data_IF_770515693159
#
_entry.id   IF_770515693159
#
_cell.length_a   1.000
_cell.length_b   1.000
_cell.length_c   1.000
_cell.angle_alpha   90.00
_cell.angle_beta   90.00
_cell.angle_gamma   90.00
#
_symmetry.space_group_name_H-M   'P 1'
#
loop_
_entity.id
_entity.type
_entity.pdbx_description
1 polymer ?
#
# COMPACT_ATOMS: atom_id res chain seq x y z
N UNK A 1 9.18 12.35 -66.93
CA UNK A 1 9.28 11.04 -65.87
C UNK A 1 9.53 12.01 -64.52
N UNK A 2 8.21 11.77 -63.85
CA UNK A 2 7.72 12.22 -62.48
C UNK A 2 8.28 11.18 -61.48
N UNK A 3 9.25 11.51 -60.53
CA UNK A 3 9.03 10.34 -59.47
C UNK A 3 8.51 11.02 -58.44
N UNK A 4 7.26 10.27 -57.84
CA UNK A 4 6.74 10.34 -56.62
C UNK A 4 8.20 10.30 -56.00
N UNK A 5 7.14 11.09 -54.67
CA UNK A 5 7.75 10.76 -53.30
C UNK A 5 8.12 9.79 -53.01
N UNK A 6 8.43 8.70 -51.98
CA UNK A 6 8.46 7.54 -51.44
C UNK A 6 8.04 7.77 -50.08
N UNK A 7 6.64 7.40 -49.96
CA UNK A 7 6.08 7.55 -48.42
C UNK A 7 6.95 6.52 -47.24
N UNK A 8 7.72 7.70 -46.55
CA UNK A 8 8.85 6.64 -45.87
C UNK A 8 7.48 6.07 -44.48
N UNK A 9 8.12 4.95 -44.64
CA UNK A 9 7.65 3.70 -43.66
C UNK A 9 7.78 4.13 -42.67
N UNK A 10 6.86 4.33 -41.41
CA UNK A 10 6.44 4.62 -39.92
C UNK A 10 7.27 3.48 -39.50
N UNK A 11 9.06 3.58 -38.91
CA UNK A 11 9.34 2.64 -38.03
C UNK A 11 8.21 2.31 -37.05
N UNK A 12 8.04 1.64 -36.44
CA UNK A 12 7.09 0.98 -35.14
C UNK A 12 8.10 1.39 -34.11
N UNK A 13 7.48 2.94 -33.60
CA UNK A 13 8.14 3.37 -32.58
C UNK A 13 7.91 2.30 -31.21
N UNK A 14 8.81 2.14 -30.47
CA UNK A 14 8.53 0.86 -29.53
C UNK A 14 8.50 1.33 -27.76
N UNK A 15 8.10 3.02 -28.01
CA UNK A 15 7.68 3.96 -26.96
C UNK A 15 6.79 4.81 -26.80
N UNK A 16 5.31 4.67 -26.67
CA UNK A 16 4.58 5.48 -26.65
C UNK A 16 3.90 5.80 -25.39
N UNK A 17 3.09 7.41 -25.40
CA UNK A 17 2.30 8.04 -24.60
C UNK A 17 0.83 7.76 -24.22
N UNK A 18 0.63 7.15 -23.66
CA UNK A 18 -0.85 6.73 -23.77
C UNK A 18 -1.61 7.85 -22.36
N UNK A 19 -2.51 8.52 -23.34
CA UNK A 19 -3.21 9.58 -22.50
C UNK A 19 -3.99 9.29 -22.12
N UNK A 20 -5.29 9.14 -20.88
CA UNK A 20 -6.49 9.12 -20.87
C UNK A 20 -6.75 10.33 -20.18
N UNK A 21 -8.72 10.21 -21.00
CA UNK A 21 -9.54 11.42 -20.45
C UNK A 21 -10.98 10.67 -19.68
N UNK A 22 -10.83 11.03 -18.58
CA UNK A 22 -12.17 10.75 -17.63
C UNK A 22 -12.88 11.55 -17.32
N UNK A 23 -14.26 11.29 -17.71
CA UNK A 23 -15.39 12.22 -17.26
C UNK A 23 -15.61 12.09 -15.74
N UNK A 24 -15.36 12.67 -14.60
CA UNK A 24 -15.79 12.23 -13.42
C UNK A 24 -17.44 12.85 -13.03
N UNK A 25 -18.51 12.18 -13.78
CA UNK A 25 -19.26 12.59 -13.35
C UNK A 25 -20.24 12.16 -12.09
N UNK A 26 -20.61 13.42 -11.23
CA UNK A 26 -20.93 12.99 -9.74
C UNK A 26 -22.46 12.72 -10.03
N UNK A 27 -22.74 11.65 -10.37
CA UNK A 27 -24.18 11.24 -10.37
C UNK A 27 -24.52 11.20 -8.66
N UNK A 28 -25.76 11.60 -8.14
CA UNK A 28 -26.04 11.12 -6.68
C UNK A 28 -24.84 10.67 -5.95
N UNK A 29 -23.55 11.63 -6.10
CA UNK A 29 -22.47 11.34 -4.86
C UNK A 29 -21.92 10.16 -5.25
N UNK A 30 -22.19 9.39 -6.69
CA UNK A 30 -21.13 8.21 -6.99
C UNK A 30 -20.24 9.09 -8.05
N UNK A 31 -18.93 9.11 -7.77
CA UNK A 31 -17.92 9.56 -9.08
C UNK A 31 -17.92 8.84 -9.82
N UNK A 32 -18.66 8.07 -10.72
CA UNK A 32 -18.26 7.14 -11.84
C UNK A 32 -17.40 8.12 -12.84
N UNK A 33 -16.31 7.33 -13.41
CA UNK A 33 -15.09 7.95 -14.16
C UNK A 33 -15.73 6.90 -15.39
N UNK A 34 -16.18 7.76 -16.35
CA UNK A 34 -17.10 7.20 -18.00
C UNK A 34 -15.73 8.22 -18.54
N UNK A 35 -14.90 6.70 -19.63
CA UNK A 35 -14.31 7.69 -20.45
C UNK A 35 -14.99 8.48 -21.22
N UNK A 36 -14.16 9.57 -21.60
CA UNK A 36 -14.31 10.43 -22.47
C UNK A 36 -13.79 10.14 -24.13
N UNK A 37 -14.74 10.12 -25.05
CA UNK A 37 -14.07 10.11 -26.24
C UNK A 37 -13.90 11.10 -27.02
N UNK A 38 -13.04 11.19 -28.40
CA UNK A 38 -12.52 12.29 -29.60
C UNK A 38 -12.46 13.53 -28.68
N UNK A 39 -11.67 14.17 -27.41
CA UNK A 39 -10.80 14.31 -27.14
C UNK A 39 -9.45 14.48 -27.87
N UNK A 40 -8.82 15.67 -28.67
CA UNK A 40 -7.74 15.90 -29.25
C UNK A 40 -6.81 16.18 -28.07
N UNK A 41 -5.65 15.35 -27.90
CA UNK A 41 -3.98 15.76 -27.19
C UNK A 41 -3.13 15.81 -28.31
N UNK A 42 -2.11 16.52 -27.54
CA UNK A 42 -1.15 16.40 -28.59
C UNK A 42 0.42 16.24 -27.47
N UNK A 43 1.22 15.96 -28.41
CA UNK A 43 2.59 15.93 -27.60
C UNK A 43 3.73 16.22 -28.30
N UNK A 44 4.18 17.38 -27.59
CA UNK A 44 5.27 18.00 -27.94
C UNK A 44 6.55 18.01 -26.77
N UNK A 45 8.11 18.44 -27.67
CA UNK A 45 9.10 18.45 -26.72
C UNK A 45 8.97 19.87 -26.22
N UNK A 46 10.25 19.99 -24.89
CA UNK A 46 9.78 20.66 -24.26
C UNK A 46 10.66 22.13 -24.42
N UNK A 47 10.97 22.23 -25.92
CA UNK A 47 10.95 23.21 -26.87
C UNK A 47 10.12 23.93 -27.53
N UNK A 48 8.47 23.11 -28.05
CA UNK A 48 7.64 23.18 -28.40
C UNK A 48 7.32 22.51 -30.22
N UNK A 49 8.28 21.96 -30.41
CA UNK A 49 8.47 21.26 -31.53
C UNK A 49 6.96 19.82 -31.30
N UNK A 50 6.22 19.91 -31.93
CA UNK A 50 4.91 18.64 -32.09
C UNK A 50 5.43 17.62 -32.62
N UNK A 51 5.35 16.47 -31.82
CA UNK A 51 5.84 15.21 -32.09
C UNK A 51 4.86 14.21 -32.53
N UNK A 52 3.43 14.75 -31.92
CA UNK A 52 2.56 13.43 -32.36
C UNK A 52 1.26 14.10 -31.86
N UNK A 53 -0.35 13.26 -32.24
CA UNK A 53 -1.09 13.73 -32.00
C UNK A 53 -2.10 12.83 -32.14
N UNK A 54 -3.68 12.59 -31.03
CA UNK A 54 -4.19 11.87 -30.96
C UNK A 54 -5.64 12.02 -30.22
N UNK A 55 -6.63 11.25 -30.58
CA UNK A 55 -7.91 11.49 -30.13
C UNK A 55 -8.04 10.55 -29.63
N UNK A 56 -9.09 10.47 -28.50
CA UNK A 56 -9.69 9.38 -27.39
C UNK A 56 -10.69 8.56 -28.08
N UNK A 57 -10.08 7.19 -28.04
CA UNK A 57 -11.23 6.08 -28.48
C UNK A 57 -12.25 6.01 -27.25
N UNK A 58 -13.49 4.93 -27.58
CA UNK A 58 -14.62 4.71 -26.98
C UNK A 58 -14.24 4.71 -25.32
N UNK A 59 -12.68 4.32 -25.05
CA UNK A 59 -12.38 3.64 -23.97
C UNK A 59 -11.62 4.68 -23.35
N UNK A 60 -11.80 6.33 -24.11
CA UNK A 60 -11.23 7.67 -23.82
C UNK A 60 -9.69 7.36 -23.62
N UNK A 61 -9.43 6.32 -24.30
CA UNK A 61 -7.61 6.55 -24.38
C UNK A 61 -7.21 6.82 -25.80
N UNK A 62 -5.81 7.71 -26.00
CA UNK A 62 -5.12 7.98 -27.00
C UNK A 62 -3.96 7.64 -27.09
N UNK A 63 -3.17 6.54 -27.54
CA UNK A 63 -2.39 6.15 -27.81
C UNK A 63 -0.94 7.25 -28.82
N UNK A 64 -0.28 7.63 -28.37
CA UNK A 64 0.21 8.56 -29.04
C UNK A 64 1.79 8.10 -29.26
N UNK A 65 2.42 7.57 -30.71
CA UNK A 65 4.01 7.21 -30.36
C UNK A 65 4.93 8.08 -30.18
N UNK A 66 5.91 7.83 -29.75
CA UNK A 66 6.75 8.74 -29.52
C UNK A 66 8.40 8.38 -29.92
N UNK A 67 9.61 8.86 -30.46
CA UNK A 67 10.70 8.29 -30.80
C UNK A 67 11.69 7.66 -29.82
N UNK A 68 11.71 7.99 -28.73
CA UNK A 68 12.52 7.86 -27.85
C UNK A 68 12.04 8.26 -26.40
N UNK A 69 12.52 7.62 -25.03
CA UNK A 69 12.00 8.25 -23.49
C UNK A 69 12.79 9.10 -23.68
N UNK A 70 11.97 10.49 -23.55
CA UNK A 70 12.61 11.77 -23.51
C UNK A 70 11.75 12.30 -22.77
N UNK A 71 12.02 14.09 -22.53
CA UNK A 71 11.10 14.65 -21.97
C UNK A 71 10.03 15.34 -22.37
N UNK A 72 8.84 15.39 -22.75
CA UNK A 72 7.74 15.31 -23.12
C UNK A 72 6.17 16.75 -22.75
N UNK A 73 5.79 17.68 -23.00
CA UNK A 73 4.59 18.33 -22.49
C UNK A 73 3.61 17.64 -23.58
N UNK A 74 2.42 16.69 -22.86
CA UNK A 74 1.15 16.46 -23.18
C UNK A 74 -0.02 17.61 -22.51
N UNK A 75 -0.61 18.35 -23.74
CA UNK A 75 -1.35 18.99 -23.63
C UNK A 75 -2.63 18.75 -24.32
N UNK A 76 -4.02 19.05 -23.79
CA UNK A 76 -5.43 18.52 -23.67
C UNK A 76 -5.55 19.56 -24.36
N UNK A 77 -6.34 19.57 -25.86
CA UNK A 77 -7.03 20.31 -26.36
C UNK A 77 -8.52 20.57 -25.40
N UNK A 78 -9.08 21.80 -24.82
CA UNK A 78 -10.45 22.15 -24.27
C UNK A 78 -11.54 22.23 -25.11
N UNK A 79 -10.71 22.80 -26.45
CA UNK A 79 -12.05 23.21 -27.35
C UNK A 79 -12.50 21.63 -28.11
N UNK A 80 -11.95 20.30 -27.82
CA UNK A 80 -12.26 19.58 -28.44
C UNK A 80 -13.11 18.57 -27.31
N UNK A 81 -13.34 19.15 -26.20
CA UNK A 81 -14.33 18.22 -24.98
C UNK A 81 -16.12 18.52 -25.70
N UNK A 82 -16.23 16.85 -25.60
CA UNK A 82 -18.13 16.91 -25.84
C UNK A 82 -18.66 17.81 -25.18
N UNK A 83 -19.77 18.35 -25.97
CA UNK A 83 -20.54 19.27 -25.39
C UNK A 83 -21.12 18.44 -23.50
N UNK A 84 -21.07 19.77 -22.62
CA UNK A 84 -21.45 19.29 -21.11
C UNK A 84 -20.07 18.54 -20.46
N UNK A 85 -19.23 18.53 -20.82
CA UNK A 85 -18.00 17.74 -20.11
C UNK A 85 -16.80 19.52 -20.33
N UNK A 86 -16.72 19.63 -19.06
CA UNK A 86 -16.30 20.42 -18.47
C UNK A 86 -14.80 20.48 -18.14
N UNK A 87 -13.53 20.74 -17.94
CA UNK A 87 -12.42 20.24 -16.78
C UNK A 87 -12.93 20.47 -15.29
N UNK A 88 -12.18 19.82 -14.31
CA UNK A 88 -12.37 20.15 -13.32
C UNK A 88 -11.57 21.03 -12.90
N UNK A 89 -12.05 22.13 -12.16
CA UNK A 89 -11.31 23.36 -11.47
C UNK A 89 -10.16 22.46 -10.66
N UNK A 90 -8.95 23.57 -11.33
CA UNK A 90 -7.50 22.92 -11.30
C UNK A 90 -7.03 21.61 -11.94
N UNK A 91 -7.50 21.54 -12.84
CA UNK A 91 -7.10 20.58 -13.84
C UNK A 91 -5.70 20.95 -14.54
N UNK A 92 -4.49 20.87 -14.50
CA UNK A 92 -3.86 21.27 -15.37
C UNK A 92 -4.17 20.79 -17.31
N UNK A 93 -4.16 21.37 -17.99
CA UNK A 93 -4.57 21.46 -19.43
C UNK A 93 -2.83 20.99 -19.84
N UNK A 94 -2.22 21.24 -18.91
CA UNK A 94 -0.42 20.76 -19.75
C UNK A 94 0.26 19.69 -18.89
N UNK A 95 0.52 19.07 -18.98
CA UNK A 95 1.60 17.73 -18.35
C UNK A 95 2.73 17.70 -18.98
N UNK A 96 3.54 18.16 -17.78
CA UNK A 96 5.35 17.75 -18.49
C UNK A 96 5.59 16.36 -17.85
N UNK A 97 5.91 15.47 -18.94
CA UNK A 97 6.28 14.37 -18.47
C UNK A 97 8.12 14.90 -18.63
N UNK A 98 8.86 14.07 -18.01
CA UNK A 98 9.87 13.60 -17.37
C UNK A 98 10.64 12.64 -17.93
N UNK A 99 11.81 12.30 -18.61
CA UNK A 99 12.71 10.73 -18.93
C UNK A 99 12.79 9.96 -18.27
N UNK A 100 12.92 10.16 -16.76
CA UNK A 100 13.00 9.35 -15.85
C UNK A 100 11.43 8.91 -15.47
N UNK A 101 10.16 9.35 -15.92
CA UNK A 101 9.09 8.65 -16.08
C UNK A 101 8.58 7.71 -16.22
N UNK A 102 9.26 7.23 -17.55
CA UNK A 102 8.75 6.52 -18.14
C UNK A 102 9.66 4.88 -17.65
N UNK A 103 8.85 4.04 -16.71
CA UNK A 103 9.03 3.16 -16.21
C UNK A 103 8.90 1.50 -17.38
N UNK A 104 7.96 2.13 -18.21
CA UNK A 104 7.95 0.46 -19.19
C UNK A 104 8.05 1.51 -20.67
N UNK A 105 7.69 0.86 -22.13
CA UNK A 105 7.78 1.50 -23.04
C UNK A 105 6.68 2.62 -23.54
N UNK A 106 5.93 2.51 -22.45
CA UNK A 106 5.27 3.41 -22.06
C UNK A 106 4.37 4.42 -21.12
N UNK A 107 4.38 5.77 -21.08
CA UNK A 107 3.87 6.22 -20.13
C UNK A 107 2.20 6.85 -20.15
N UNK A 108 1.55 6.63 -19.37
CA UNK A 108 0.40 6.58 -18.93
C UNK A 108 0.08 8.26 -18.19
N UNK A 109 -0.35 9.22 -19.00
CA UNK A 109 -0.89 10.82 -18.67
C UNK A 109 -2.75 10.36 -18.37
N UNK A 110 -3.13 11.04 -17.20
CA UNK A 110 -4.43 10.67 -17.20
C UNK A 110 -5.50 12.09 -16.97
N UNK A 111 -5.92 12.94 -17.76
CA UNK A 111 -6.84 14.53 -17.22
C UNK A 111 -8.52 13.69 -17.02
N UNK A 112 -8.72 14.52 -16.14
CA UNK A 112 -10.18 14.54 -15.45
C UNK A 112 -10.75 15.61 -15.88
N UNK A 113 -11.96 15.13 -16.40
CA UNK A 113 -13.00 16.30 -17.34
C UNK A 113 -13.97 15.83 -16.06
N UNK A 114 -14.83 16.77 -16.20
CA UNK A 114 -16.48 17.01 -15.50
C UNK A 114 -16.34 18.22 -14.64
N UNK A 115 -17.53 18.51 -13.97
CA UNK A 115 -17.91 19.42 -13.11
C UNK A 115 -17.24 19.09 -11.48
N UNK A 116 -16.08 19.20 -11.05
CA UNK A 116 -15.82 19.42 -9.46
C UNK A 116 -16.55 20.05 -8.61
N UNK A 117 -18.12 19.89 -9.25
CA UNK A 117 -19.21 20.15 -8.48
C UNK A 117 -18.38 19.68 -6.83
N UNK A 118 -18.29 20.78 -5.94
CA UNK A 118 -18.92 20.00 -4.70
C UNK A 118 -20.02 19.01 -4.47
N UNK A 119 -19.82 17.79 -4.62
CA UNK A 119 -20.71 16.81 -4.80
C UNK A 119 -21.67 16.96 -4.14
N UNK A 120 -23.00 17.24 -4.20
CA UNK A 120 -24.06 16.50 -3.04
C UNK A 120 -24.60 15.02 -2.61
N UNK A 121 -22.97 14.66 -2.57
CA UNK A 121 -22.75 13.42 -1.86
C UNK A 121 -23.62 13.59 -0.64
N UNK A 122 -24.56 13.03 -0.39
CA UNK A 122 -24.84 13.37 1.14
C UNK A 122 -23.70 12.98 2.20
N UNK A 123 -24.35 13.45 3.05
CA UNK A 123 -23.08 13.13 4.38
C UNK A 123 -23.38 11.52 4.75
N UNK A 124 -24.42 11.03 4.24
CA UNK A 124 -24.22 9.13 4.38
C UNK A 124 -23.52 8.66 3.57
N UNK A 125 -23.60 9.16 1.67
CA UNK A 125 -23.02 8.60 1.33
C UNK A 125 -21.27 8.54 1.38
N UNK A 126 -20.79 9.80 1.90
CA UNK A 126 -19.06 10.28 2.51
C UNK A 126 -19.15 8.93 3.94
N UNK A 127 -20.01 9.03 4.92
CA UNK A 127 -19.79 8.05 5.89
C UNK A 127 -19.41 6.98 5.08
N UNK A 128 -20.64 6.52 4.37
CA UNK A 128 -20.71 4.46 3.83
C UNK A 128 -19.61 4.52 2.75
N UNK A 129 -18.90 5.61 2.00
CA UNK A 129 -17.40 5.24 1.91
C UNK A 129 -16.69 5.18 2.23
N UNK A 130 -16.24 6.39 3.31
CA UNK A 130 -15.04 6.13 4.30
C UNK A 130 -15.35 4.69 5.06
N UNK A 131 -16.26 4.01 5.24
CA UNK A 131 -16.22 3.15 6.18
C UNK A 131 -15.89 2.32 5.46
N UNK A 132 -16.00 1.92 4.50
CA UNK A 132 -15.41 0.42 3.49
C UNK A 132 -14.08 0.74 2.72
N UNK A 133 -13.80 2.19 2.53
CA UNK A 133 -12.30 2.35 2.80
C UNK A 133 -11.62 2.38 3.87
N UNK A 134 -12.15 2.51 5.54
CA UNK A 134 -11.59 1.97 6.72
C UNK A 134 -11.33 0.81 6.92
N UNK A 135 -12.37 0.00 6.64
CA UNK A 135 -12.75 -1.47 6.70
C UNK A 135 -11.10 -2.11 5.98
N UNK A 136 -11.03 -1.64 4.55
CA UNK A 136 -10.30 -2.17 3.58
C UNK A 136 -8.89 -2.08 4.46
N UNK A 137 -8.39 -0.45 4.74
CA UNK A 137 -7.19 -0.42 5.27
C UNK A 137 -6.80 -0.34 6.53
N UNK A 138 -8.23 -1.13 7.45
CA UNK A 138 -8.43 -1.39 8.68
C UNK A 138 -7.83 -3.05 8.89
N UNK A 139 -8.33 -3.94 7.74
CA UNK A 139 -7.25 -5.03 7.37
C UNK A 139 -5.94 -5.10 7.14
N UNK A 140 -5.39 -4.29 6.12
CA UNK A 140 -4.15 -4.44 6.13
C UNK A 140 -3.28 -4.05 6.99
N UNK A 141 -3.78 -3.09 7.95
CA UNK A 141 -3.03 -2.54 9.15
C UNK A 141 -3.13 -3.58 10.63
N UNK A 142 -4.39 -4.63 10.40
CA UNK A 142 -4.32 -5.56 10.86
C UNK A 142 -3.56 -6.61 10.65
N UNK A 143 -3.29 -7.14 9.41
CA UNK A 143 -2.51 -8.13 9.18
C UNK A 143 -0.90 -7.81 9.39
N UNK A 144 -0.94 -6.41 9.00
CA UNK A 144 1.02 -6.00 9.68
C UNK A 144 1.04 -6.11 10.90
N UNK A 145 0.10 -5.33 11.77
CA UNK A 145 -0.13 -5.37 12.94
C UNK A 145 -0.23 -6.94 13.75
N UNK A 146 -1.15 -7.56 13.83
CA UNK A 146 -0.50 -9.08 13.85
C UNK A 146 0.89 -10.04 13.95
N UNK A 147 1.57 -9.61 12.60
CA UNK A 147 3.04 -9.94 12.62
C UNK A 147 3.71 -9.14 13.87
N UNK A 148 3.86 -8.12 14.11
CA UNK A 148 4.14 -7.45 14.96
C UNK A 148 4.04 -7.54 16.27
N UNK A 149 2.85 -8.10 16.63
CA UNK A 149 2.39 -8.47 18.04
C UNK A 149 2.79 -9.85 18.16
N UNK A 150 2.88 -10.37 17.33
CA UNK A 150 3.21 -11.84 17.46
C UNK A 150 5.33 -11.59 18.15
N UNK A 151 6.11 -11.05 17.07
CA UNK A 151 7.31 -10.94 17.65
C UNK A 151 7.39 -10.43 18.93
N UNK A 152 6.41 -8.93 19.48
CA UNK A 152 6.43 -8.35 20.31
C UNK A 152 6.05 -9.69 21.46
N UNK A 153 5.23 -9.84 21.35
CA UNK A 153 4.69 -10.93 22.31
C UNK A 153 6.01 -11.95 22.83
N UNK A 154 6.39 -12.62 21.96
CA UNK A 154 7.02 -13.35 22.28
C UNK A 154 8.86 -13.11 22.47
N UNK A 155 8.86 -11.60 22.20
CA UNK A 155 10.58 -11.75 22.71
C UNK A 155 10.57 -10.21 23.64
N UNK A 156 9.67 -9.43 23.26
CA UNK A 156 9.31 -7.98 24.09
C UNK A 156 10.08 -6.82 23.44
N UNK A 157 10.39 -7.25 22.21
CA UNK A 157 11.05 -6.35 21.23
C UNK A 157 9.95 -5.54 20.49
N UNK A 158 10.10 -4.05 20.42
CA UNK A 158 9.39 -2.82 20.17
C UNK A 158 10.13 -2.92 18.36
N UNK A 159 10.10 -3.81 17.54
CA UNK A 159 10.66 -3.66 16.26
C UNK A 159 10.26 -2.33 15.40
N UNK A 160 11.17 -1.22 15.25
CA UNK A 160 10.47 -0.77 14.48
C UNK A 160 11.24 -0.57 13.15
N UNK A 161 11.71 -1.38 12.81
CA UNK A 161 12.08 -2.20 11.35
C UNK A 161 11.54 -3.23 11.10
N UNK A 162 10.03 -3.39 11.30
CA UNK A 162 8.76 -3.84 11.08
C UNK A 162 8.45 -3.21 9.98
N UNK A 163 8.02 -2.58 9.63
CA UNK A 163 7.66 -1.20 8.94
C UNK A 163 8.40 -1.32 7.58
N UNK A 164 9.74 -1.93 7.52
CA UNK A 164 10.58 -1.71 6.42
C UNK A 164 10.56 -3.01 5.71
N UNK A 165 9.93 -4.23 6.69
CA UNK A 165 9.72 -5.59 5.99
C UNK A 165 8.13 -5.48 5.34
N UNK A 166 7.13 -4.44 5.54
CA UNK A 166 5.85 -4.10 4.72
C UNK A 166 6.39 -3.31 3.62
N UNK A 167 6.83 -2.87 3.47
CA UNK A 167 7.68 -2.09 2.04
C UNK A 167 8.84 -2.87 1.51
N UNK A 168 9.52 -3.84 1.73
CA UNK A 168 10.30 -4.92 0.99
C UNK A 168 8.61 -5.72 0.55
N UNK A 169 7.51 -5.83 0.61
CA UNK A 169 7.02 -6.70 0.65
C UNK A 169 6.18 -6.18 -0.72
N UNK A 170 5.71 -4.46 -0.73
CA UNK A 170 5.44 -4.32 -1.97
C UNK A 170 6.44 -3.75 -2.91
N UNK A 171 8.11 -3.10 -2.46
CA UNK A 171 8.88 -3.30 -3.40
C UNK A 171 9.24 -5.03 -4.24
N UNK A 172 9.46 -5.82 -3.35
CA UNK A 172 9.83 -7.23 -4.00
C UNK A 172 8.31 -7.58 -5.45
N UNK A 173 7.28 -7.04 -4.73
CA UNK A 173 5.96 -7.40 -5.32
C UNK A 173 6.15 -6.62 -7.03
N UNK A 174 6.65 -5.08 -6.88
CA UNK A 174 6.79 -4.48 -7.86
C UNK A 174 8.23 -5.17 -8.41
N UNK A 175 8.83 -5.40 -8.43
CA UNK A 175 9.99 -6.34 -9.05
C UNK A 175 9.81 -7.08 -9.52
N UNK A 176 8.82 -8.13 -9.20
CA UNK A 176 8.22 -9.15 -9.64
C UNK A 176 7.31 -9.11 -10.81
N UNK A 177 5.98 -8.25 -10.73
CA UNK A 177 5.13 -7.54 -11.45
C UNK A 177 5.63 -6.94 -12.32
N UNK A 178 6.27 -5.66 -12.22
CA UNK A 178 6.55 -4.80 -13.31
C UNK A 178 8.03 -4.97 -14.18
N UNK A 179 9.12 -5.50 -13.31
CA UNK A 179 10.07 -5.87 -14.03
C UNK A 179 10.26 -6.88 -14.44
N UNK A 180 9.92 -7.90 -14.18
CA UNK A 180 10.21 -9.02 -14.37
C UNK A 180 8.69 -9.63 -15.09
N UNK A 181 7.61 -8.91 -14.99
CA UNK A 181 6.34 -9.29 -15.74
C UNK A 181 5.55 -10.52 -15.30
N UNK A 182 6.34 -10.88 -13.94
CA UNK A 182 5.27 -12.15 -13.29
C UNK A 182 3.79 -11.54 -12.66
N UNK A 183 3.04 -12.03 -13.25
CA UNK A 183 1.62 -11.98 -12.93
C UNK A 183 1.96 -12.14 -11.28
N UNK A 184 0.81 -10.80 -10.81
CA UNK A 184 0.71 -10.85 -9.20
C UNK A 184 0.18 -11.73 -8.63
N UNK A 185 -0.55 -12.50 -9.12
CA UNK A 185 -1.15 -13.92 -8.37
C UNK A 185 -0.58 -14.90 -8.29
N UNK A 186 0.99 -14.73 -9.00
CA UNK A 186 1.57 -15.87 -9.05
C UNK A 186 3.50 -14.83 -7.97
N UNK A 187 3.34 -13.58 -8.04
CA UNK A 187 4.76 -13.27 -7.19
C UNK A 187 3.86 -13.37 -5.88
N UNK A 188 2.76 -12.74 -5.41
CA UNK A 188 2.42 -12.70 -4.01
C UNK A 188 2.79 -13.49 -3.00
N UNK A 189 2.25 -15.10 -3.32
CA UNK A 189 2.58 -16.10 -2.40
C UNK A 189 4.60 -16.62 -2.12
N UNK A 190 5.49 -15.86 -3.47
CA UNK A 190 6.74 -15.78 -3.24
C UNK A 190 7.31 -14.48 -2.53
N UNK A 191 6.77 -13.30 -2.94
CA UNK A 191 6.98 -12.31 -1.80
C UNK A 191 6.78 -12.52 -0.77
N UNK A 192 5.33 -13.15 -0.14
CA UNK A 192 5.31 -13.48 1.24
C UNK A 192 6.42 -14.96 1.77
N UNK A 193 6.70 -15.36 1.47
CA UNK A 193 7.29 -16.45 1.28
C UNK A 193 8.72 -15.96 1.90
N UNK A 194 9.21 -15.10 0.55
CA UNK A 194 10.71 -14.13 1.38
C UNK A 194 10.37 -12.87 2.02
N UNK A 195 9.21 -12.58 2.38
CA UNK A 195 9.39 -11.62 3.50
C UNK A 195 9.45 -12.69 4.93
N UNK A 196 8.70 -13.86 5.00
CA UNK A 196 8.92 -14.51 6.00
C UNK A 196 10.88 -15.21 6.27
N UNK A 197 11.20 -15.34 4.86
CA UNK A 197 12.90 -15.38 5.07
C UNK A 197 13.69 -14.38 5.61
N UNK A 198 13.19 -13.14 5.37
CA UNK A 198 13.53 -11.43 5.94
C UNK A 198 13.24 -11.41 7.14
N UNK A 199 12.59 -11.65 7.41
CA UNK A 199 12.35 -12.11 9.05
C UNK A 199 12.71 -12.81 9.68
N UNK A 200 13.02 -13.98 9.20
CA UNK A 200 14.49 -14.79 9.94
C UNK A 200 15.93 -14.54 9.99
N UNK A 201 16.09 -14.05 8.60
CA UNK A 201 17.65 -13.50 8.19
C UNK A 201 17.65 -12.20 9.60
N UNK A 202 16.02 -11.55 9.63
CA UNK A 202 16.76 -10.37 10.34
C UNK A 202 17.18 -10.97 12.06
N UNK A 203 15.84 -11.65 12.30
CA UNK A 203 16.06 -12.38 13.90
C UNK A 203 17.59 -13.19 13.87
N UNK A 204 18.00 -13.96 13.04
CA UNK A 204 19.07 -14.78 13.15
C UNK A 204 20.60 -13.97 13.32
N UNK A 205 20.15 -13.24 12.01
CA UNK A 205 21.34 -12.15 11.80
C UNK A 205 21.96 -11.36 13.08
N UNK A 206 20.71 -10.89 13.44
CA UNK A 206 20.69 -9.51 14.46
C UNK A 206 20.23 -9.77 15.91
N UNK A 207 19.32 -10.03 15.70
CA UNK A 207 18.14 -9.84 17.01
C UNK A 207 18.50 -11.15 17.90
N UNK A 208 19.07 -12.19 17.25
CA UNK A 208 19.22 -13.54 18.27
C UNK A 208 20.40 -13.88 18.91
N UNK A 209 21.29 -12.83 18.06
CA UNK A 209 22.86 -12.49 18.46
C UNK A 209 22.61 -11.54 19.69
N UNK A 210 22.00 -10.60 19.41
CA UNK A 210 21.88 -9.68 20.83
C UNK A 210 21.09 -10.49 21.80
N UNK A 211 20.10 -10.88 21.50
CA UNK A 211 19.55 -11.78 23.09
C UNK A 211 20.59 -12.45 23.44
N UNK A 212 21.41 -13.37 22.73
CA UNK A 212 21.84 -14.28 23.48
C UNK A 212 23.35 -13.32 24.57
N UNK A 213 23.68 -12.17 23.71
CA UNK A 213 24.74 -11.48 24.21
C UNK A 213 23.89 -10.88 26.07
N UNK A 214 23.01 -10.98 25.82
CA UNK A 214 22.17 -10.23 27.24
C UNK A 214 21.91 -8.85 26.91
N UNK A 215 21.55 -8.14 25.73
CA UNK A 215 21.26 -6.92 25.44
C UNK A 215 20.03 -6.39 25.52
N UNK A 216 19.92 -5.56 26.50
CA UNK A 216 18.85 -4.92 27.30
C UNK A 216 17.58 -4.75 25.66
N UNK A 217 16.08 -4.63 26.63
CA UNK A 217 15.32 -4.43 25.29
C UNK A 217 15.91 -3.18 24.95
N UNK A 218 15.89 -2.02 25.43
CA UNK A 218 15.91 -0.76 25.01
C UNK A 218 17.17 -0.71 23.99
N UNK A 219 18.32 -0.98 23.90
CA UNK A 219 19.56 -1.21 23.03
C UNK A 219 18.83 -1.93 21.86
N UNK A 220 17.96 -2.86 21.66
CA UNK A 220 17.49 -3.47 20.84
C UNK A 220 16.47 -2.85 19.85
N UNK A 221 16.23 -2.36 20.61
CA UNK A 221 15.14 -1.35 20.18
C UNK A 221 15.89 0.17 19.46
N UNK A 222 16.82 0.12 20.09
CA UNK A 222 17.50 1.60 19.21
C UNK A 222 17.92 0.87 17.89
N UNK A 223 18.54 -0.47 18.06
CA UNK A 223 19.05 -0.79 17.01
C UNK A 223 17.83 -1.30 16.05
N UNK A 224 16.99 -1.38 16.08
CA UNK A 224 15.92 -1.58 15.37
C UNK A 224 15.70 -0.36 14.51
N UNK A 225 15.34 0.70 15.11
CA UNK A 225 15.62 2.02 14.01
C UNK A 225 16.47 1.94 13.82
N UNK A 226 18.06 2.40 13.77
CA UNK A 226 19.20 2.12 12.88
C UNK A 226 18.82 1.08 12.21
N UNK A 227 18.25 0.18 12.07
CA UNK A 227 18.44 -0.93 11.04
C UNK A 227 16.92 -0.53 10.08
N UNK A 228 15.55 0.21 10.52
CA UNK A 228 14.80 0.39 9.78
C UNK A 228 15.61 1.90 8.84
N UNK A 229 15.75 2.70 9.28
CA UNK A 229 16.91 4.03 8.77
C UNK A 229 17.29 2.87 7.63
N UNK A 230 18.32 2.61 7.63
CA UNK A 230 19.52 1.71 6.92
C UNK A 230 18.57 0.93 5.67
N UNK A 231 17.61 0.20 5.94
CA UNK A 231 16.81 -0.44 4.78
C UNK A 231 16.05 0.35 4.16
N UNK A 232 15.53 1.30 4.95
CA UNK A 232 14.75 2.52 4.18
C UNK A 232 15.79 3.33 3.21
N UNK A 233 16.49 3.69 3.30
CA UNK A 233 18.17 4.61 2.45
C UNK A 233 18.22 3.42 1.57
N UNK A 234 18.79 2.22 1.85
CA UNK A 234 18.84 1.29 0.60
C UNK A 234 17.95 1.22 -0.37
N UNK A 235 16.70 0.72 0.20
CA UNK A 235 15.38 1.00 -0.66
C UNK A 235 14.95 2.53 -1.61
N UNK A 236 15.59 3.26 -1.09
CA UNK A 236 15.82 4.56 -1.95
C UNK A 236 16.63 4.72 -2.81
N UNK A 237 18.18 4.01 -2.50
CA UNK A 237 18.64 4.20 -3.22
C UNK A 237 18.52 3.30 -4.41
N UNK A 238 18.15 1.98 -4.40
CA UNK A 238 18.04 1.32 -5.23
C UNK A 238 16.92 1.12 -6.41
N UNK A 239 15.00 1.63 -5.46
CA UNK A 239 14.02 1.65 -6.02
C UNK A 239 13.55 3.45 -6.54
N UNK A 240 14.55 4.45 -5.68
CA UNK A 240 14.17 5.41 -6.28
C UNK A 240 13.04 6.18 -5.13
N UNK A 241 12.86 8.00 -5.65
CA UNK A 241 12.28 8.47 -4.41
C UNK A 241 10.86 8.11 -4.85
N UNK A 242 10.22 7.90 -6.40
CA UNK A 242 9.26 7.67 -6.71
C UNK A 242 8.23 7.14 -6.28
N UNK A 243 6.83 7.08 -6.39
CA UNK A 243 6.14 5.66 -6.26
C UNK A 243 5.39 5.21 -7.39
N UNK A 244 5.38 3.71 -7.67
CA UNK A 244 5.02 3.59 -9.03
C UNK A 244 3.99 2.21 -9.03
N UNK A 245 2.71 2.13 -9.17
CA UNK A 245 1.84 1.40 -9.24
C UNK A 245 2.16 -0.17 -9.87
N UNK A 246 1.58 -1.41 -9.54
CA UNK A 246 2.20 -2.20 -10.03
C UNK A 246 1.21 -2.50 -11.49
N UNK A 247 1.52 -3.61 -12.40
CA UNK A 247 0.79 -3.59 -13.84
C UNK A 247 -0.14 -3.92 -13.42
N UNK A 248 -0.50 -5.50 -12.33
CA UNK A 248 -1.60 -5.60 -12.90
C UNK A 248 -2.63 -5.52 -11.89
N UNK A 249 -4.14 -5.06 -11.67
CA UNK A 249 -4.69 -4.61 -11.36
C UNK A 249 -4.83 -2.67 -11.02
N UNK A 250 -4.22 -2.34 -11.71
CA UNK A 250 -3.87 -0.79 -11.59
C UNK A 250 -5.02 -0.18 -12.29
N UNK A 251 -6.00 -0.82 -13.02
CA UNK A 251 -6.92 0.26 -14.13
C UNK A 251 -8.20 -0.81 -13.79
N UNK A 252 -8.61 -0.65 -12.61
CA UNK A 252 -9.78 -1.65 -12.40
C UNK A 252 -11.31 -0.24 -12.28
N UNK A 253 -12.16 0.04 -12.86
CA UNK A 253 -13.30 0.28 -13.18
C UNK A 253 -14.15 0.25 -11.77
N UNK A 254 -14.54 1.38 -10.88
CA UNK A 254 -15.06 0.82 -9.68
C UNK A 254 -16.81 0.43 -9.71
N UNK A 255 -17.15 -0.41 -9.20
CA UNK A 255 -18.11 -0.36 -9.50
C UNK A 255 -19.36 0.06 -8.10
N UNK A 256 -20.27 0.52 -8.63
CA UNK A 256 -21.09 1.36 -7.64
C UNK A 256 -22.16 0.52 -6.64
N UNK A 257 -22.14 0.45 -5.58
CA UNK A 257 -23.21 -0.98 -5.38
C UNK A 257 -24.05 0.39 -4.29
N UNK A 258 -25.10 1.20 -4.98
CA UNK A 258 -25.57 2.09 -3.74
C UNK A 258 -24.75 3.47 -3.23
N UNK A 259 -24.64 3.63 -2.40
CA UNK A 259 -23.86 5.01 -2.03
C UNK A 259 -22.38 4.79 -1.70
N UNK A 260 -21.84 3.50 -1.88
CA UNK A 260 -20.47 2.87 -2.15
C UNK A 260 -20.00 2.84 -3.69
N UNK A 261 -18.83 2.85 -3.61
CA UNK A 261 -18.03 2.05 -4.97
C UNK A 261 -16.69 1.77 -4.15
N UNK A 262 -16.24 0.41 -5.14
CA UNK A 262 -15.71 -0.30 -4.78
C UNK A 262 -15.05 -1.51 -6.08
N UNK A 263 -13.61 -1.54 -5.88
CA UNK A 263 -13.26 -2.17 -7.00
C UNK A 263 -12.90 -3.36 -7.00
N UNK A 264 -13.04 -4.65 -7.81
CA UNK A 264 -12.95 -5.82 -7.69
C UNK A 264 -11.70 -6.28 -6.89
N UNK A 265 -10.54 -5.31 -7.08
CA UNK A 265 -9.72 -5.87 -6.50
C UNK A 265 -9.52 -5.47 -4.88
N UNK A 266 -10.12 -4.07 -4.52
CA UNK A 266 -10.47 -4.40 -3.21
C UNK A 266 -11.40 -4.88 -2.44
N UNK A 267 -12.22 -5.42 -2.62
CA UNK A 267 -13.60 -6.88 -2.47
C UNK A 267 -12.13 -7.53 -2.49
N UNK A 268 -11.52 -8.30 -3.61
CA UNK A 268 -10.75 -9.54 -3.38
C UNK A 268 -9.38 -9.19 -2.10
N UNK A 269 -9.07 -8.03 -2.29
CA UNK A 269 -7.92 -8.07 -1.01
C UNK A 269 -8.45 -8.10 0.28
N UNK A 270 -9.71 -6.82 0.27
CA UNK A 270 -10.05 -7.73 1.32
C UNK A 270 -10.83 -9.19 2.33
N UNK A 271 -11.39 -9.89 1.09
CA UNK A 271 -11.85 -11.12 1.52
C UNK A 271 -11.04 -11.77 1.82
N UNK A 272 -9.49 -11.57 0.88
CA UNK A 272 -8.48 -12.82 1.31
C UNK A 272 -7.80 -11.99 2.77
N UNK A 273 -7.75 -10.67 3.02
CA UNK A 273 -6.79 -10.48 4.85
C UNK A 273 -8.22 -10.77 5.71
N UNK A 274 -9.28 -11.03 5.15
CA UNK A 274 -10.12 -11.51 6.56
C UNK A 274 -10.10 -12.81 6.74
N UNK A 275 -9.97 -13.25 5.11
CA UNK A 275 -9.66 -15.43 5.35
C UNK A 275 -8.10 -15.42 6.33
N UNK A 276 -6.89 -14.77 6.21
CA UNK A 276 -5.68 -15.21 6.64
C UNK A 276 -5.72 -14.85 8.00
N UNK A 277 -6.70 -13.14 8.28
CA UNK A 277 -6.65 -12.95 9.54
C UNK A 277 -7.61 -14.14 10.36
N UNK A 278 -8.31 -14.63 10.02
CA UNK A 278 -9.22 -15.80 10.85
C UNK A 278 -8.45 -17.21 10.85
N UNK A 279 -7.83 -17.65 9.60
CA UNK A 279 -6.64 -18.53 9.67
C UNK A 279 -5.72 -18.34 10.54
N UNK A 280 -5.28 -17.38 10.62
CA UNK A 280 -3.99 -17.03 11.92
C UNK A 280 -4.67 -17.02 12.99
N UNK A 281 -5.98 -16.33 13.48
CA UNK A 281 -6.76 -16.39 14.84
C UNK A 281 -6.75 -17.81 14.98
N UNK A 282 -7.45 -18.73 14.16
CA UNK A 282 -7.50 -20.41 14.37
C UNK A 282 -6.30 -21.25 14.15
N UNK A 283 -5.34 -20.97 13.86
CA UNK A 283 -4.00 -21.71 13.99
C UNK A 283 -3.48 -20.82 15.11
N UNK A 284 -3.35 -20.17 15.79
CA UNK A 284 -3.06 -19.69 16.83
C UNK A 284 -3.89 -20.64 18.14
N UNK A 285 -4.83 -20.46 17.95
CA UNK A 285 -5.75 -21.10 19.00
C UNK A 285 -5.62 -22.58 19.31
N UNK A 286 -5.67 -23.42 18.10
CA UNK A 286 -6.15 -24.83 17.72
C UNK A 286 -4.65 -25.68 17.31
N UNK A 287 -3.92 -24.84 16.70
CA UNK A 287 -2.52 -25.82 16.46
C UNK A 287 -1.75 -25.78 17.50
N UNK A 288 -0.73 -27.37 18.39
CA UNK A 288 0.14 -27.33 18.59
C UNK A 288 1.21 -26.10 18.70
N UNK A 289 1.42 -25.62 18.01
CA UNK A 289 2.79 -24.67 17.27
C UNK A 289 1.79 -23.29 18.15
N UNK A 290 0.66 -22.90 17.59
CA UNK A 290 -0.10 -21.56 17.87
C UNK A 290 -0.16 -21.42 19.32
N UNK A 291 -0.39 -23.11 20.26
CA UNK A 291 -0.17 -23.34 21.30
C UNK A 291 1.41 -22.26 22.51
N UNK A 292 2.23 -23.24 21.77
CA UNK A 292 3.28 -23.32 22.23
C UNK A 292 3.61 -21.28 21.97
N UNK A 293 3.51 -20.76 20.52
CA UNK A 293 3.67 -19.70 20.76
C UNK A 293 2.58 -18.80 21.61
N UNK A 294 1.84 -19.02 22.04
CA UNK A 294 1.01 -18.36 23.15
C UNK A 294 1.77 -18.43 24.75
N UNK A 295 1.92 -19.61 25.01
CA UNK A 295 2.94 -20.20 26.19
C UNK A 295 4.18 -19.60 26.48
N UNK A 296 5.13 -18.93 24.99
CA UNK A 296 5.70 -18.31 25.06
C UNK A 296 5.92 -17.01 25.34
N UNK A 297 4.78 -16.50 24.78
CA UNK A 297 4.26 -15.06 24.93
C UNK A 297 3.85 -14.85 25.79
N UNK A 298 3.05 -15.92 26.91
CA UNK A 298 2.95 -15.60 28.37
C UNK A 298 3.86 -15.65 28.79
N UNK A 299 4.77 -16.55 29.33
CA UNK A 299 6.00 -16.52 30.05
C UNK A 299 7.76 -17.66 29.52
N UNK A 300 8.09 -16.62 28.86
CA UNK A 300 9.39 -17.81 28.20
C UNK A 300 10.09 -18.51 29.18
N UNK A 301 10.51 -18.30 30.30
CA UNK A 301 10.75 -19.23 31.03
C UNK A 301 10.16 -20.39 31.50
N UNK A 302 8.86 -20.24 31.97
CA UNK A 302 8.00 -21.23 32.46
C UNK A 302 7.83 -22.69 31.09
N UNK A 303 7.54 -21.81 29.90
CA UNK A 303 7.82 -22.48 28.63
C UNK A 303 8.99 -23.29 28.15
N UNK A 304 9.84 -22.87 28.54
CA UNK A 304 11.25 -23.64 28.27
C UNK A 304 11.93 -24.79 29.57
N UNK A 305 10.92 -24.38 30.81
CA UNK A 305 11.00 -25.63 31.61
C UNK A 305 10.15 -26.80 31.37
N UNK A 306 8.33 -26.41 30.78
CA UNK A 306 8.04 -27.59 30.43
C UNK A 306 8.40 -28.25 28.88
N UNK A 307 9.96 -27.73 28.39
CA UNK A 307 10.12 -28.60 27.65
C UNK A 307 10.19 -27.89 25.90
N UNK A 308 9.06 -26.55 25.99
CA UNK A 308 9.39 -26.26 24.90
C UNK A 308 10.53 -25.29 24.57
N UNK A 309 10.57 -25.91 23.21
CA UNK A 309 12.08 -24.80 22.35
C UNK A 309 11.41 -23.41 22.14
N UNK A 310 11.68 -22.29 22.86
CA UNK A 310 11.16 -21.19 22.88
C UNK A 310 12.24 -20.44 21.64
N UNK A 311 13.60 -20.84 21.47
CA UNK A 311 14.55 -20.29 20.49
C UNK A 311 13.37 -20.80 18.71
N UNK A 312 13.04 -21.99 18.64
CA UNK A 312 12.27 -22.52 17.35
C UNK A 312 11.03 -21.92 17.16
N UNK A 313 9.91 -21.56 18.14
CA UNK A 313 9.52 -20.57 18.34
C UNK A 313 9.42 -19.10 17.69
N UNK A 314 10.34 -18.55 18.60
CA UNK A 314 10.76 -17.28 17.99
C UNK A 314 11.01 -17.34 16.74
N UNK A 315 11.69 -18.27 16.01
CA UNK A 315 12.21 -18.21 14.50
C UNK A 315 10.63 -18.11 13.95
N UNK A 316 9.99 -19.24 14.06
CA UNK A 316 8.41 -19.65 13.45
C UNK A 316 7.76 -18.05 13.63
N UNK A 317 7.87 -17.40 14.80
CA UNK A 317 7.15 -16.18 14.33
C UNK A 317 7.75 -15.23 13.96
N UNK A 318 8.82 -15.03 14.02
CA UNK A 318 9.64 -13.99 13.04
C UNK A 318 9.24 -14.59 11.47
N UNK A 319 9.32 -15.45 10.88
CA UNK A 319 9.06 -16.19 9.64
C UNK A 319 7.66 -15.84 9.43
N UNK A 320 6.07 -15.86 10.47
CA UNK A 320 5.42 -15.64 10.58
C UNK A 320 4.88 -14.00 10.42
N UNK A 321 5.62 -13.46 11.08
CA UNK A 321 5.66 -11.97 10.87
C UNK A 321 6.37 -11.21 10.09
N UNK A 322 7.14 -11.83 9.33
CA UNK A 322 7.50 -11.11 8.28
C UNK A 322 6.72 -11.23 7.03
N UNK A 323 6.38 -13.12 6.93
CA UNK A 323 4.96 -13.08 6.00
C UNK A 323 4.00 -11.85 5.85
N UNK A 324 3.22 -11.79 6.95
CA UNK A 324 1.94 -11.03 7.25
C UNK A 324 2.56 -9.54 6.68
N UNK A 325 3.94 -9.16 7.40
CA UNK A 325 4.20 -8.01 7.25
C UNK A 325 4.46 -7.25 5.49
N UNK A 326 4.81 -8.74 4.62
CA UNK A 326 5.30 -8.55 2.95
C UNK A 326 3.36 -8.58 2.33
N UNK A 327 2.94 -9.34 2.95
CA UNK A 327 1.55 -9.43 2.48
C UNK A 327 0.86 -8.24 2.40
N UNK A 328 0.98 -7.64 3.59
CA UNK A 328 0.78 -6.10 3.88
C UNK A 328 1.13 -5.51 2.85
N UNK A 329 2.48 -5.66 2.65
CA UNK A 329 2.98 -4.78 1.98
C UNK A 329 2.18 -4.61 0.34
N UNK A 330 1.76 -6.07 0.18
CA UNK A 330 1.97 -5.71 -1.34
C UNK A 330 -0.10 -5.83 -1.42
N UNK A 331 -0.50 -5.61 -0.71
CA UNK A 331 -1.89 -4.98 -0.32
C UNK A 331 -1.88 -3.53 -0.48
N UNK A 332 -0.92 -3.13 0.89
CA UNK A 332 -0.72 -1.36 0.46
C UNK A 332 -0.39 -0.96 -1.05
N UNK A 333 0.46 -1.63 -1.66
CA UNK A 333 0.97 -1.53 -3.32
C UNK A 333 0.00 -1.61 -4.03
N UNK A 334 -1.02 -2.48 -3.77
CA UNK A 334 -2.19 -2.43 -4.72
C UNK A 334 -3.10 -0.62 -4.26
N UNK A 335 -3.52 -1.07 -2.94
CA UNK A 335 -4.27 0.09 -2.35
C UNK A 335 -3.70 1.74 -2.91
N UNK A 336 -2.65 1.87 -2.50
CA UNK A 336 -1.99 3.28 -3.11
C UNK A 336 -1.20 3.47 -4.13
N UNK A 337 0.23 3.16 -4.27
CA UNK A 337 1.30 2.88 -4.80
C UNK A 337 2.28 2.11 -4.00
N UNK A 338 3.26 1.78 -5.16
CA UNK A 338 4.27 1.18 -4.10
C UNK A 338 5.78 2.59 -3.98
N UNK A 339 6.21 2.44 -2.57
CA UNK A 339 7.43 3.37 -2.57
C UNK A 339 7.90 2.94 -1.20
N UNK A 340 9.26 3.44 -1.32
CA UNK A 340 10.06 3.37 -0.27
C UNK A 340 10.07 3.81 1.30
N UNK A 341 8.64 4.89 1.32
CA UNK A 341 8.00 5.01 2.60
C UNK A 341 7.28 4.27 3.17
N UNK A 342 6.21 3.83 2.36
CA UNK A 342 5.10 3.29 2.63
C UNK A 342 5.55 2.55 3.97
N UNK A 343 6.06 1.34 3.87
CA UNK A 343 6.37 0.97 5.58
C UNK A 343 6.49 1.79 6.76
N UNK A 344 6.98 2.33 6.27
CA UNK A 344 7.58 3.52 7.40
C UNK A 344 6.63 4.79 7.64
N UNK A 345 5.52 4.97 7.10
CA UNK A 345 3.49 5.37 7.42
C UNK A 345 2.62 4.79 7.89
N UNK A 346 3.42 3.39 7.27
CA UNK A 346 2.48 2.58 8.05
C UNK A 346 3.10 1.84 10.18
N UNK A 347 4.08 2.07 10.12
CA UNK A 347 4.85 1.68 11.70
C UNK A 347 4.19 2.08 12.46
N UNK A 348 3.49 3.48 12.87
CA UNK A 348 2.61 3.93 13.83
C UNK A 348 1.34 3.66 13.92
N UNK A 349 0.66 3.25 12.51
CA UNK A 349 -0.57 2.87 12.62
C UNK A 349 -0.60 1.27 13.36
N UNK A 350 0.44 0.71 13.28
CA UNK A 350 0.48 -0.75 13.82
C UNK A 350 0.70 -0.50 15.01
N UNK A 351 1.72 0.65 15.40
CA UNK A 351 2.02 0.68 17.12
C UNK A 351 0.35 1.06 17.38
N UNK A 352 -0.33 1.88 17.12
CA UNK A 352 -1.49 2.14 17.74
C UNK A 352 -2.50 0.92 17.55
N UNK A 353 -2.74 0.79 16.49
CA UNK A 353 -3.11 -1.01 16.74
C UNK A 353 -2.85 -2.09 17.78
N UNK A 354 -1.26 -2.57 18.00
CA UNK A 354 -0.76 -3.11 18.77
C UNK A 354 -1.26 -2.40 20.43
N UNK A 355 -1.06 -1.64 20.34
CA UNK A 355 -1.38 -0.80 21.56
C UNK A 355 -3.10 -0.58 21.85
N UNK A 356 -3.30 -0.10 21.25
CA UNK A 356 -4.74 -0.08 21.22
C UNK A 356 -5.74 -1.40 21.76
N UNK A 357 -4.91 -2.78 20.93
CA UNK A 357 -5.54 -4.07 20.96
C UNK A 357 -4.84 -4.64 22.48
N UNK A 358 -4.27 -4.15 22.93
CA UNK A 358 -2.71 -4.72 23.76
C UNK A 358 -1.66 -5.67 23.23
N UNK A 359 -0.85 -5.18 23.50
CA UNK A 359 0.58 -5.16 23.81
C UNK A 359 0.96 -6.82 23.60
N UNK A 360 1.64 -7.88 23.01
CA UNK A 360 1.59 -8.91 22.72
C UNK A 360 0.48 -9.66 22.86
N UNK A 361 -0.95 -9.43 22.27
CA UNK A 361 -2.06 -10.01 22.34
C UNK A 361 -2.28 -10.32 20.83
N UNK A 362 -1.77 -11.46 19.69
CA UNK A 362 -2.40 -11.24 18.32
C UNK A 362 -4.01 -11.30 17.94
N UNK A 363 -4.76 -11.02 19.11
CA UNK A 363 -6.42 -11.06 18.87
C UNK A 363 -6.67 -9.52 19.26
N UNK A 364 -5.73 -8.86 19.91
CA UNK A 364 -5.86 -7.86 20.27
C UNK A 364 -5.33 -6.50 19.49
N UNK A 365 -4.37 -6.91 18.54
CA UNK A 365 -3.25 -6.28 17.36
C UNK A 365 -3.99 -6.46 15.96
N UNK A 366 -5.00 -7.17 15.85
CA UNK A 366 -6.47 -7.95 15.07
C UNK A 366 -7.45 -7.16 14.66
N UNK A 367 -7.96 -6.84 16.21
CA UNK A 367 -9.17 -5.86 16.69
C UNK A 367 -8.61 -4.06 16.23
N UNK A 368 -7.58 -4.18 17.31
CA UNK A 368 -7.30 -2.84 17.42
C UNK A 368 -6.25 -2.71 15.83
N UNK A 369 -5.85 -2.91 15.38
CA UNK A 369 -5.83 -2.56 13.88
C UNK A 369 -6.59 -2.12 12.80
N UNK A 370 -7.79 -3.40 13.29
CA UNK A 370 -8.60 -2.94 12.22
C UNK A 370 -9.31 -1.35 13.25
N UNK A 371 -9.78 -0.76 13.79
CA UNK A 371 -10.47 -0.31 14.68
C UNK A 371 -9.63 1.00 14.35
N UNK A 372 -8.67 0.99 14.30
CA UNK A 372 -6.99 2.30 13.92
C UNK A 372 -7.46 2.64 12.46
N UNK A 373 -7.62 1.76 11.60
CA UNK A 373 -7.78 1.68 9.92
C UNK A 373 -9.01 2.20 9.61
N UNK A 374 -9.93 2.04 10.42
CA UNK A 374 -11.32 2.31 10.42
C UNK A 374 -11.27 4.23 11.05
N UNK A 375 -10.86 4.15 12.47
CA UNK A 375 -11.13 5.40 12.68
C UNK A 375 -9.97 6.76 11.46
N UNK A 376 -8.86 6.37 11.39
CA UNK A 376 -8.27 7.15 9.99
C UNK A 376 -9.03 7.39 8.77
N UNK A 377 -9.63 6.55 8.49
CA UNK A 377 -10.68 6.62 7.43
C UNK A 377 -12.03 7.70 7.93
N UNK A 378 -12.53 7.68 8.75
CA UNK A 378 -13.23 8.17 9.22
C UNK A 378 -13.22 9.66 9.32
N UNK A 379 -11.70 10.18 10.20
CA UNK A 379 -11.34 10.89 10.84
C UNK A 379 -11.10 11.98 9.44
N UNK A 380 -10.75 10.99 8.10
CA UNK A 380 -10.32 12.11 7.04
C UNK A 380 -11.69 12.56 6.36
N UNK A 381 -13.17 12.47 7.15
CA UNK A 381 -13.88 13.71 6.54
C UNK A 381 -13.96 14.69 7.33
N UNK A 382 -13.19 14.85 8.52
CA UNK A 382 -13.00 16.11 9.15
C UNK A 382 -11.56 16.75 9.28
N UNK A 383 -10.84 15.83 9.43
CA UNK A 383 -9.39 16.04 9.21
C UNK A 383 -8.89 16.21 8.04
N UNK A 384 -7.65 17.30 7.49
CA UNK A 384 -7.29 17.79 6.28
C UNK A 384 -6.17 16.24 5.92
N UNK A 385 -5.99 16.31 4.66
CA UNK A 385 -5.46 14.58 4.14
C UNK A 385 -4.11 14.53 4.37
N UNK A 386 -3.28 15.91 4.52
CA UNK A 386 -1.98 15.79 5.43
C UNK A 386 -1.71 15.13 6.47
N UNK A 387 -2.79 15.47 7.24
CA UNK A 387 -3.04 15.13 8.78
C UNK A 387 -3.89 13.52 9.47
N UNK A 388 -4.46 13.41 7.92
CA UNK A 388 -4.60 11.22 7.80
C UNK A 388 -4.57 10.79 8.99
N UNK A 389 -3.09 10.93 9.26
CA UNK A 389 -2.34 10.05 10.31
C UNK A 389 -2.56 10.29 11.71
N UNK A 390 -3.05 11.67 11.93
CA UNK A 390 -3.11 12.41 13.57
C UNK A 390 -3.68 11.72 14.10
N UNK A 391 -5.00 11.44 13.87
CA UNK A 391 -6.09 10.84 14.93
C UNK A 391 -5.55 9.11 15.13
N UNK A 392 -5.02 9.01 14.23
CA UNK A 392 -4.51 7.02 15.35
C UNK A 392 -3.15 7.82 16.02
N UNK A 393 -2.62 8.84 15.94
CA UNK A 393 -1.45 8.90 16.82
C UNK A 393 -2.03 9.69 18.27
N UNK A 394 -3.17 10.27 17.99
CA UNK A 394 -3.51 10.75 18.85
C UNK A 394 -4.11 9.69 20.04
N UNK A 395 -4.85 8.65 19.59
CA UNK A 395 -5.23 7.60 20.09
C UNK A 395 -4.23 7.04 20.63
N UNK A 396 -3.40 6.41 20.09
CA UNK A 396 -2.07 5.96 20.75
C UNK A 396 -1.45 6.25 21.84
N UNK A 397 -1.44 7.70 21.81
CA UNK A 397 -0.95 8.47 22.87
C UNK A 397 -1.90 8.48 24.27
N UNK A 398 -3.35 8.64 23.58
CA UNK A 398 -4.78 8.73 25.22
C UNK A 398 -4.46 7.17 25.73
N UNK A 399 -4.29 5.83 24.50
CA UNK A 399 -4.17 4.26 25.29
C UNK A 399 -3.16 4.55 25.83
N UNK A 400 -1.62 4.91 25.59
CA UNK A 400 -0.68 5.03 26.46
C UNK A 400 -0.81 5.47 27.98
N UNK A 401 -1.57 6.67 28.10
CA UNK A 401 -1.68 7.77 28.48
C UNK A 401 -2.45 6.98 30.19
N UNK A 402 -3.91 6.61 29.54
CA UNK A 402 -4.83 6.57 30.13
C UNK A 402 -5.21 4.56 30.54
N UNK A 403 -4.62 3.60 29.51
CA UNK A 403 -4.57 2.47 29.70
C UNK A 403 -3.53 1.75 28.73
N UNK A 404 -2.20 1.76 29.13
CA UNK A 404 -1.25 1.05 28.88
C UNK A 404 -1.54 -0.23 28.22
N UNK A 405 -1.84 -1.24 28.94
CA UNK A 405 -2.12 -2.35 28.57
C UNK A 405 -3.43 -2.94 27.34
N UNK A 406 -3.71 -1.64 26.96
CA UNK A 406 -4.64 -1.36 25.91
C UNK A 406 -5.89 -2.74 26.29
N UNK A 407 -6.83 -2.55 25.33
CA UNK A 407 -8.30 -2.79 25.49
C UNK A 407 -9.03 -4.73 25.67
N UNK A 408 -7.66 -5.19 25.50
CA UNK A 408 -7.47 -6.58 25.57
C UNK A 408 -5.92 -7.19 26.39
N UNK A 409 -5.13 -6.69 26.55
CA UNK A 409 -4.01 -6.90 26.96
C UNK A 409 -4.13 -7.15 28.64
N UNK A 410 -3.10 -7.86 29.02
CA UNK A 410 -3.24 -8.48 30.51
C UNK A 410 -2.81 -7.18 31.30
N UNK A 411 -2.50 -7.28 32.52
CA UNK A 411 -1.95 -6.83 33.69
C UNK A 411 -0.58 -7.30 33.79
N UNK A 412 0.33 -6.50 33.58
CA UNK A 412 2.00 -7.28 33.81
C UNK A 412 1.79 -6.77 35.08
N UNK A 413 1.65 -8.62 36.19
CA UNK A 413 2.09 -8.93 37.63
C UNK A 413 3.56 -8.02 37.54
N UNK A 414 3.91 -7.03 38.65
CA UNK A 414 5.19 -6.34 38.93
C UNK A 414 5.12 -7.56 39.88
N UNK A 415 5.77 -8.57 39.87
CA UNK A 415 6.41 -9.22 41.19
C UNK A 415 7.43 -8.24 41.69
#
# INVERSE_FOLDING_TARGET
MFAAPGVASAAESENSIIVSVQNQANNNGVSEKKPVAGVKVSVSNPSGLAIGEGVTDSAGLATIPVPAKDDYVVTLDVASLPSGVTLVEGTKTVVNIVKDSFTTNSKRVTFFAGSAGESGASLFDRISQRLVDGIRLGLIIAICSVGLSLIFGTTGLTNFAHGEMVTFGGLIAFWFNVLLGIPLLIAAPLVIALGGVLGLAMNGIIFAKLRKRGIGLISQLVVSVGLSIMLRNMYLYQFGGRTRPLDDFSLQVAKSFGPVSITMRDLTTAIISLVVLLGVAAFLQRSRTGKAIRAVSDNPSLASSTGIDTQKIIRVVWFAGGALAAMGGVFRGLDEQVGFEMGSGLIFLMFAGITLGGLGSAYGALIGGFFVGLLVELASLVVPAELKNAPALLILIIVLVVRPQGILGRKQRVG
#
